data_IF_897891933563
#
_entry.id   IF_897891933563
#
_cell.length_a   1.000
_cell.length_b   1.000
_cell.length_c   1.000
_cell.angle_alpha   90.00
_cell.angle_beta   90.00
_cell.angle_gamma   90.00
#
_symmetry.space_group_name_H-M   'P 1'
#
loop_
_entity.id
_entity.type
_entity.pdbx_description
1 polymer ?
#
# COMPACT_ATOMS: atom_id res chain seq x y z
N UNK A 1 -35.76 -53.01 45.04
CA UNK A 1 -35.14 -54.15 44.62
C UNK A 1 -33.74 -54.28 44.02
N UNK A 2 -32.82 -54.07 45.13
CA UNK A 2 -32.04 -55.05 45.16
C UNK A 2 -31.64 -55.80 44.21
N UNK A 3 -30.12 -56.12 44.30
CA UNK A 3 -29.50 -57.10 43.05
C UNK A 3 -28.09 -56.65 43.23
N UNK A 4 -27.76 -57.70 43.89
CA UNK A 4 -26.61 -58.12 44.14
C UNK A 4 -25.19 -58.23 43.58
N UNK A 5 -23.50 -57.95 43.58
CA UNK A 5 -22.82 -58.17 43.01
C UNK A 5 -22.21 -59.65 43.39
N UNK A 6 -21.52 -60.59 42.58
CA UNK A 6 -20.85 -61.28 43.07
C UNK A 6 -19.21 -61.02 42.97
N UNK A 7 -19.11 -62.03 44.07
CA UNK A 7 -17.28 -61.77 44.53
C UNK A 7 -16.03 -62.55 43.51
N UNK A 8 -14.89 -61.94 43.68
CA UNK A 8 -13.83 -62.52 43.41
C UNK A 8 -13.68 -63.71 44.07
N UNK A 9 -12.90 -65.03 43.42
CA UNK A 9 -12.19 -65.54 44.17
C UNK A 9 -10.74 -65.48 44.14
N UNK A 10 -9.97 -65.19 45.00
CA UNK A 10 -8.31 -65.33 43.99
C UNK A 10 -7.41 -66.18 44.09
N UNK A 11 -6.39 -65.96 42.95
CA UNK A 11 -5.40 -67.32 43.53
C UNK A 11 -4.41 -66.57 43.04
N UNK A 12 -3.07 -66.97 43.94
CA UNK A 12 -1.68 -66.75 43.68
C UNK A 12 -0.95 -66.55 42.14
N UNK A 13 -0.01 -65.55 41.97
CA UNK A 13 1.13 -65.57 41.44
C UNK A 13 1.40 -64.47 40.16
N UNK A 14 2.00 -64.02 40.18
CA UNK A 14 3.37 -63.60 39.28
C UNK A 14 2.90 -62.36 39.33
N UNK A 15 3.72 -60.87 40.09
CA UNK A 15 4.11 -59.93 39.24
C UNK A 15 4.63 -59.83 37.96
N UNK A 16 4.15 -58.86 37.12
CA UNK A 16 4.71 -57.99 35.91
C UNK A 16 4.25 -56.88 35.83
N UNK A 17 5.27 -55.72 35.56
CA UNK A 17 4.72 -54.92 35.34
C UNK A 17 3.95 -53.85 34.99
N UNK A 18 3.73 -52.93 35.54
CA UNK A 18 3.49 -51.27 35.15
C UNK A 18 4.29 -50.95 33.54
N UNK A 19 3.84 -51.10 32.50
CA UNK A 19 3.89 -50.24 31.36
C UNK A 19 3.08 -48.93 31.56
N UNK A 20 3.71 -47.81 31.93
CA UNK A 20 3.08 -46.57 32.08
C UNK A 20 3.32 -46.07 30.54
N UNK A 21 2.44 -45.69 29.75
CA UNK A 21 2.14 -45.58 28.40
C UNK A 21 2.47 -44.13 28.60
N UNK A 22 3.34 -42.74 28.56
CA UNK A 22 3.42 -41.46 28.78
C UNK A 22 3.16 -41.32 27.53
N UNK A 23 1.39 -40.59 27.45
CA UNK A 23 1.70 -39.82 25.76
C UNK A 23 2.14 -38.73 26.32
N UNK A 24 2.99 -38.43 25.06
CA UNK A 24 3.72 -37.11 25.16
C UNK A 24 3.23 -36.42 24.25
N UNK A 25 2.45 -35.51 25.04
CA UNK A 25 1.80 -34.31 23.96
C UNK A 25 2.24 -33.36 23.59
N UNK A 26 2.84 -34.02 22.09
CA UNK A 26 3.45 -32.87 21.58
C UNK A 26 2.69 -31.35 21.08
N UNK A 27 2.91 -30.31 22.41
CA UNK A 27 2.25 -28.88 21.29
C UNK A 27 3.39 -28.80 20.60
N UNK A 28 2.46 -28.52 19.22
CA UNK A 28 2.67 -28.13 18.37
C UNK A 28 2.91 -26.33 18.11
N UNK A 29 3.87 -26.13 18.87
CA UNK A 29 4.06 -24.48 18.44
C UNK A 29 4.27 -23.67 17.15
N UNK A 30 2.88 -23.43 16.85
CA UNK A 30 2.64 -22.38 15.39
C UNK A 30 3.46 -21.38 15.49
N UNK A 31 4.61 -21.25 15.01
CA UNK A 31 5.38 -20.36 14.70
C UNK A 31 4.77 -19.28 13.46
N UNK A 32 3.72 -18.66 13.96
CA UNK A 32 3.29 -17.74 13.22
C UNK A 32 4.26 -16.13 12.49
N UNK A 33 4.57 -16.80 11.07
CA UNK A 33 5.62 -15.49 10.52
C UNK A 33 4.79 -14.23 10.97
N UNK A 34 5.34 -13.68 11.62
CA UNK A 34 4.99 -12.69 11.90
C UNK A 34 5.69 -11.57 10.10
N UNK A 35 5.08 -11.38 9.44
CA UNK A 35 5.30 -10.52 8.38
C UNK A 35 5.36 -9.27 8.73
N UNK A 36 6.54 -9.04 9.02
CA UNK A 36 7.07 -7.49 9.21
C UNK A 36 6.79 -6.63 8.07
N UNK A 37 5.26 -6.07 8.03
CA UNK A 37 5.05 -4.82 7.22
C UNK A 37 6.90 -4.41 6.94
N UNK A 38 7.15 -4.31 5.52
CA UNK A 38 7.89 -3.53 5.09
C UNK A 38 7.98 -1.82 6.13
N UNK A 39 9.46 -1.61 5.99
CA UNK A 39 9.25 -0.48 7.12
C UNK A 39 9.14 0.50 5.95
N UNK A 40 7.89 1.37 6.33
CA UNK A 40 7.76 2.97 5.66
C UNK A 40 8.59 3.01 5.11
N UNK A 41 9.24 3.11 3.65
CA UNK A 41 10.67 3.73 3.40
C UNK A 41 10.56 4.94 3.83
N UNK A 42 11.72 5.35 4.03
CA UNK A 42 12.41 6.75 4.38
C UNK A 42 12.37 7.71 3.41
N UNK A 43 11.32 8.53 3.26
CA UNK A 43 10.82 9.84 1.89
C UNK A 43 12.10 10.37 1.52
N UNK A 44 12.21 10.12 0.52
CA UNK A 44 13.42 10.74 -0.42
C UNK A 44 13.17 11.64 -1.12
N UNK A 45 14.05 12.82 -0.99
CA UNK A 45 13.66 14.06 -1.17
C UNK A 45 14.27 13.76 -2.77
N UNK A 46 13.11 13.97 -3.97
CA UNK A 46 13.19 14.25 -5.33
C UNK A 46 12.49 12.56 -5.51
N UNK A 47 12.31 12.09 -4.98
CA UNK A 47 11.38 10.87 -5.17
C UNK A 47 9.74 10.88 -4.90
N UNK A 48 9.19 10.60 -5.57
CA UNK A 48 8.03 9.76 -5.70
C UNK A 48 7.66 8.48 -5.80
N UNK A 49 6.65 8.24 -4.73
CA UNK A 49 5.95 6.88 -4.88
C UNK A 49 4.99 6.80 -6.26
N UNK A 50 4.30 5.82 -6.59
CA UNK A 50 3.08 5.75 -6.95
C UNK A 50 3.05 3.89 -7.32
N UNK A 51 1.83 3.99 -6.32
CA UNK A 51 1.23 2.29 -6.25
C UNK A 51 -0.12 2.69 -7.16
N UNK A 52 0.12 1.50 -8.72
CA UNK A 52 -1.03 1.78 -9.33
C UNK A 52 -1.57 -0.11 -9.19
N UNK A 53 -2.58 0.27 -8.91
CA UNK A 53 -3.80 -1.32 -9.41
C UNK A 53 -4.74 -1.54 -10.55
N UNK A 54 -4.56 -2.25 -11.41
CA UNK A 54 -5.08 -2.29 -12.66
C UNK A 54 -6.50 -3.48 -12.47
N UNK A 55 -7.65 -2.95 -12.32
CA UNK A 55 -8.25 -4.26 -12.23
C UNK A 55 -9.51 -4.07 -13.49
N UNK A 56 -10.66 -5.00 -13.56
CA UNK A 56 -11.82 -5.15 -14.81
C UNK A 56 -11.74 -3.94 -15.05
N UNK A 57 -12.35 -3.42 -14.60
CA UNK A 57 -12.97 -2.34 -14.58
C UNK A 57 -12.44 -0.63 -13.79
N UNK A 58 -11.29 -0.83 -13.63
CA UNK A 58 -10.87 0.51 -12.67
C UNK A 58 -9.08 0.96 -12.62
N UNK A 59 -9.10 1.81 -12.83
CA UNK A 59 -7.35 1.81 -12.49
C UNK A 59 -7.26 2.91 -11.52
N UNK A 60 -6.53 2.72 -10.53
CA UNK A 60 -6.19 3.23 -9.78
C UNK A 60 -4.54 3.63 -9.33
N UNK A 61 -4.45 4.54 -9.15
CA UNK A 61 -2.85 5.80 -8.92
C UNK A 61 -2.71 6.17 -7.51
N UNK A 62 -2.24 5.67 -6.74
CA UNK A 62 -1.93 6.55 -5.48
C UNK A 62 -0.60 7.21 -5.10
N UNK A 63 -0.39 8.16 -4.88
CA UNK A 63 0.63 8.54 -4.95
C UNK A 63 1.42 9.30 -4.21
N UNK A 64 2.61 8.87 -3.47
CA UNK A 64 3.03 9.70 -2.21
C UNK A 64 4.30 10.07 -2.34
N UNK A 65 4.42 11.31 -1.73
CA UNK A 65 5.19 12.74 -2.08
C UNK A 65 5.92 13.70 -1.18
N UNK A 66 6.94 13.70 -0.17
CA UNK A 66 7.33 14.43 0.25
C UNK A 66 7.49 15.83 0.05
N UNK A 67 6.61 16.38 0.53
CA UNK A 67 5.87 18.16 0.35
C UNK A 67 7.27 19.05 -0.42
N UNK A 68 8.79 18.75 0.14
CA UNK A 68 9.28 19.69 -0.68
C UNK A 68 9.53 19.31 -2.54
N UNK A 69 9.66 18.19 -3.02
CA UNK A 69 9.35 17.70 -3.89
C UNK A 69 8.48 18.79 -4.90
N UNK A 70 7.35 19.10 -4.18
CA UNK A 70 6.28 19.79 -4.80
C UNK A 70 6.19 21.41 -4.56
N UNK A 71 6.88 21.47 -3.28
CA UNK A 71 6.72 22.91 -3.00
C UNK A 71 7.89 23.88 -2.74
N UNK A 72 9.08 23.07 -2.41
CA UNK A 72 10.36 23.50 -2.39
C UNK A 72 10.52 23.55 -0.47
N UNK A 73 9.52 23.05 0.28
CA UNK A 73 9.72 22.83 1.79
C UNK A 73 8.51 21.89 2.10
N UNK A 74 9.22 21.37 3.19
CA UNK A 74 8.30 20.28 4.06
C UNK A 74 7.78 20.74 5.63
N UNK A 75 6.82 21.54 5.60
CA UNK A 75 6.44 22.32 6.64
C UNK A 75 4.82 23.04 6.23
N UNK A 76 4.03 23.16 6.86
CA UNK A 76 2.30 24.14 6.88
C UNK A 76 3.54 25.53 6.40
N UNK A 77 2.56 26.16 5.34
CA UNK A 77 3.16 27.65 4.88
C UNK A 77 2.90 28.79 5.88
N UNK A 78 4.01 29.25 5.69
CA UNK A 78 4.22 30.47 6.49
C UNK A 78 4.37 32.06 6.10
N UNK A 79 3.59 32.59 5.41
CA UNK A 79 3.57 33.64 4.18
C UNK A 79 2.48 33.55 3.15
N UNK A 80 2.20 34.77 2.58
CA UNK A 80 0.85 34.68 2.03
C UNK A 80 1.92 34.07 0.27
N UNK A 81 3.34 34.22 -0.39
CA UNK A 81 3.69 33.40 -0.96
C UNK A 81 3.58 32.19 -0.70
N UNK A 82 3.86 31.51 -0.13
CA UNK A 82 3.89 30.09 0.23
C UNK A 82 3.00 29.46 0.32
N UNK A 83 1.15 30.02 0.96
CA UNK A 83 0.06 29.96 0.53
C UNK A 83 -0.58 29.86 -0.73
N UNK A 84 0.01 30.86 -1.60
CA UNK A 84 -0.32 31.29 -2.98
C UNK A 84 0.69 29.40 -3.71
N UNK A 85 1.78 28.96 -3.37
CA UNK A 85 2.22 28.20 -4.19
C UNK A 85 1.71 26.63 -3.45
N UNK A 86 0.98 26.51 -2.04
CA UNK A 86 0.44 25.47 -2.33
C UNK A 86 -1.32 25.22 -3.03
N UNK A 87 -1.86 26.64 -3.18
CA UNK A 87 -2.75 26.67 -4.03
C UNK A 87 -2.63 26.88 -5.25
N UNK A 88 -1.52 26.89 -5.93
CA UNK A 88 -0.99 26.49 -7.06
C UNK A 88 -0.89 24.80 -7.26
N UNK A 89 -0.03 24.08 -6.06
CA UNK A 89 0.33 22.99 -6.27
C UNK A 89 -1.13 21.96 -6.91
N UNK A 90 -1.82 22.75 -5.32
CA UNK A 90 -3.57 21.87 -5.37
C UNK A 90 -4.39 21.94 -6.84
N UNK A 91 -4.17 22.71 -7.10
CA UNK A 91 -4.83 23.20 -8.34
C UNK A 91 -4.05 22.52 -9.69
N UNK A 92 -3.03 22.31 -9.66
CA UNK A 92 -1.92 21.21 -10.68
C UNK A 92 -2.19 19.43 -10.49
N UNK A 93 -2.75 19.43 -8.86
CA UNK A 93 -2.75 17.65 -8.56
C UNK A 93 -4.29 18.01 -9.11
N UNK A 94 -5.50 18.30 -9.13
CA UNK A 94 -6.22 18.19 -9.24
C UNK A 94 -6.48 18.56 -10.82
N UNK A 95 -5.51 18.71 -11.87
CA UNK A 95 -5.41 18.54 -13.22
C UNK A 95 -5.16 17.50 -13.93
N UNK A 96 -5.38 17.60 -15.06
CA UNK A 96 -4.59 15.48 -15.41
C UNK A 96 -3.03 16.00 -15.79
N UNK A 97 -3.25 15.09 -14.36
CA UNK A 97 -1.48 14.66 -13.88
C UNK A 97 -1.10 12.95 -14.69
N UNK A 98 -2.02 12.45 -14.50
CA UNK A 98 -2.28 11.10 -15.64
C UNK A 98 -3.38 10.89 -16.85
N UNK A 99 -2.50 10.43 -17.73
CA UNK A 99 -3.62 10.20 -18.78
C UNK A 99 -3.24 8.79 -19.36
N UNK A 100 -4.67 7.75 -19.29
CA UNK A 100 -5.11 6.55 -19.37
C UNK A 100 -4.73 6.18 -21.17
N UNK A 101 -4.07 4.81 -21.06
CA UNK A 101 -4.53 4.58 -22.79
C UNK A 101 -5.76 4.83 -23.27
N UNK A 102 -6.07 5.11 -24.49
CA UNK A 102 -7.75 5.46 -25.21
C UNK A 102 -7.93 4.15 -24.98
N UNK A 103 -7.63 3.04 -25.27
CA UNK A 103 -7.89 1.66 -25.22
C UNK A 103 -8.43 1.23 -23.90
N UNK A 104 -8.45 1.66 -23.07
CA UNK A 104 -8.80 1.22 -21.85
C UNK A 104 -10.56 1.94 -21.98
N UNK A 105 -10.78 3.10 -22.65
CA UNK A 105 -12.29 3.51 -22.45
C UNK A 105 -12.49 4.21 -20.69
N UNK A 106 -11.16 4.97 -20.47
CA UNK A 106 -11.45 5.39 -19.17
C UNK A 106 -11.97 6.30 -18.60
N UNK A 107 -12.53 6.67 -17.74
CA UNK A 107 -12.53 8.48 -17.54
C UNK A 107 -12.54 8.79 -15.78
N UNK A 108 -11.47 9.76 -15.86
CA UNK A 108 -10.99 10.76 -14.77
C UNK A 108 -12.52 10.58 -13.67
N UNK A 109 -11.84 9.92 -12.25
CA UNK A 109 -13.05 10.55 -11.10
C UNK A 109 -12.12 11.63 -10.79
N UNK A 110 -13.09 11.79 -9.30
CA UNK A 110 -12.25 12.78 -8.13
C UNK A 110 -10.79 12.46 -7.87
N UNK A 111 -10.00 13.91 -7.66
CA UNK A 111 -9.01 13.53 -6.85
C UNK A 111 -9.04 13.81 -5.31
N UNK A 112 -8.17 13.13 -4.99
CA UNK A 112 -8.48 13.35 -2.89
C UNK A 112 -7.53 13.26 -3.21
N UNK A 113 -6.95 14.31 -1.54
CA UNK A 113 -5.44 14.92 -1.47
C UNK A 113 -5.50 14.48 0.24
N UNK A 114 -4.73 13.99 0.64
CA UNK A 114 -4.28 14.01 2.36
C UNK A 114 -3.03 14.88 2.68
N UNK A 115 -2.67 15.31 3.79
CA UNK A 115 -1.31 15.98 4.19
C UNK A 115 -1.97 16.40 5.55
N UNK A 116 -1.12 16.11 6.68
CA UNK A 116 -1.26 16.82 8.11
C UNK A 116 -0.51 18.06 7.91
N UNK A 117 1.17 18.25 6.93
CA UNK A 117 1.40 19.60 7.31
C UNK A 117 0.65 20.70 6.58
N UNK A 118 -0.70 20.22 5.56
CA UNK A 118 -1.50 21.56 5.37
C UNK A 118 -2.96 21.22 5.64
N UNK A 119 -3.21 20.32 6.56
CA UNK A 119 -4.10 20.27 7.26
C UNK A 119 -5.77 19.91 6.04
N UNK A 120 -5.15 19.10 4.89
CA UNK A 120 -5.68 18.35 3.94
C UNK A 120 -6.32 17.17 4.22
N UNK A 121 -7.38 16.34 4.18
CA UNK A 121 -7.96 15.26 4.16
C UNK A 121 -7.96 14.59 5.70
N UNK A 122 -8.34 13.19 5.41
CA UNK A 122 -7.70 12.10 6.65
C UNK A 122 -6.16 11.90 6.67
N UNK A 123 -5.46 12.29 6.93
CA UNK A 123 -3.82 11.94 6.85
C UNK A 123 -3.77 10.56 7.69
N UNK A 124 -2.60 9.93 7.42
CA UNK A 124 -2.38 8.96 8.12
C UNK A 124 -1.84 8.98 9.80
N UNK A 125 -1.83 8.35 10.68
CA UNK A 125 -1.82 8.68 11.96
C UNK A 125 -0.14 8.40 11.99
N UNK A 126 -0.08 7.77 11.48
CA UNK A 126 1.59 7.36 11.35
C UNK A 126 2.22 8.74 10.68
N UNK A 127 1.88 9.27 9.50
CA UNK A 127 2.53 10.56 9.58
C UNK A 127 2.47 11.21 10.24
N UNK A 128 1.34 11.84 11.24
CA UNK A 128 1.14 12.63 11.88
C UNK A 128 2.27 12.80 13.13
N UNK A 129 2.66 11.39 13.40
CA UNK A 129 3.57 11.18 14.63
C UNK A 129 5.38 11.60 13.96
N UNK A 130 5.36 11.00 12.62
CA UNK A 130 6.92 11.13 12.37
C UNK A 130 7.94 12.40 11.99
N UNK A 131 6.67 13.41 11.64
CA UNK A 131 7.13 14.98 12.03
C UNK A 131 7.60 15.23 10.54
N UNK A 132 7.32 13.95 9.36
CA UNK A 132 7.22 14.38 8.01
C UNK A 132 6.27 15.33 7.47
N UNK A 133 6.60 15.92 6.25
CA UNK A 133 5.48 16.45 5.68
C UNK A 133 5.28 16.23 4.22
N UNK A 134 4.74 15.31 4.28
CA UNK A 134 4.16 14.61 2.77
C UNK A 134 3.11 14.87 2.34
N UNK A 135 2.34 14.58 1.36
CA UNK A 135 1.50 14.75 0.68
C UNK A 135 0.70 13.18 0.05
N UNK A 136 -0.11 12.97 0.01
CA UNK A 136 -0.73 11.59 -0.44
C UNK A 136 -1.89 12.28 -1.55
N UNK A 137 -1.69 11.65 -2.43
CA UNK A 137 -2.57 11.88 -3.52
C UNK A 137 -3.43 10.66 -4.28
N UNK A 138 -4.87 10.15 -4.50
CA UNK A 138 -5.34 9.42 -5.00
C UNK A 138 -6.18 10.08 -6.60
N UNK A 139 -5.93 9.07 -7.22
CA UNK A 139 -6.26 9.11 -8.41
C UNK A 139 -7.21 8.10 -9.25
N UNK A 140 -8.61 7.70 -9.55
CA UNK A 140 -9.29 6.72 -9.90
C UNK A 140 -9.74 7.00 -11.51
N UNK A 141 -9.72 6.64 -11.93
CA UNK A 141 -10.29 5.82 -13.44
C UNK A 141 -11.52 4.81 -13.68
N UNK A 142 -12.39 5.01 -13.83
CA UNK A 142 -13.44 3.63 -14.29
C UNK A 142 -13.12 4.07 -15.74
N UNK A 143 -13.36 2.60 -16.08
CA UNK A 143 -13.04 2.46 -17.28
C UNK A 143 -13.94 1.33 -17.92
N UNK A 144 -14.52 1.46 -19.52
CA UNK A 144 -15.20 0.00 -19.47
C UNK A 144 -14.02 -1.14 -19.73
N UNK A 145 -12.92 -1.16 -20.16
CA UNK A 145 -12.07 -2.02 -20.32
C UNK A 145 -10.54 -1.92 -20.03
N UNK A 146 -10.67 -1.45 -18.77
CA UNK A 146 -9.03 -1.54 -18.44
C UNK A 146 -7.78 -2.22 -18.43
N UNK A 147 -8.23 -3.51 -18.88
CA UNK A 147 -7.00 -4.23 -19.13
C UNK A 147 -6.36 -4.29 -20.72
N UNK A 148 -7.54 -3.65 -21.22
CA UNK A 148 -6.87 -3.16 -22.66
C UNK A 148 -5.97 -1.99 -22.86
N UNK A 149 -6.22 -1.10 -21.72
CA UNK A 149 -4.88 -0.42 -21.30
C UNK A 149 -3.75 -0.63 -21.36
N UNK A 150 -1.98 -0.37 -22.29
CA UNK A 150 -1.37 -0.80 -22.34
C UNK A 150 -0.77 0.53 -21.51
N UNK A 151 -0.54 1.55 -21.30
CA UNK A 151 0.20 2.72 -20.96
C UNK A 151 -0.82 3.48 -20.01
N UNK A 152 0.04 4.06 -19.16
CA UNK A 152 -0.87 5.54 -18.50
C UNK A 152 0.86 6.42 -18.21
N UNK A 153 0.29 7.32 -18.95
CA UNK A 153 1.83 8.81 -19.14
C UNK A 153 1.43 9.80 -17.99
N UNK A 154 2.23 10.20 -17.53
CA UNK A 154 2.36 10.84 -16.26
C UNK A 154 3.17 12.19 -16.40
N UNK A 155 2.90 13.37 -16.59
CA UNK A 155 3.68 14.61 -16.05
C UNK A 155 3.93 15.22 -15.43
N UNK A 156 4.28 14.18 -14.33
CA UNK A 156 4.79 14.85 -13.06
C UNK A 156 6.14 15.66 -12.86
N UNK A 157 6.98 14.55 -13.75
CA UNK A 157 8.20 15.73 -14.24
C UNK A 157 8.38 16.91 -14.60
N UNK A 158 7.38 16.93 -15.34
CA UNK A 158 7.07 18.36 -16.04
C UNK A 158 6.39 19.49 -15.11
N UNK A 159 5.33 19.16 -14.43
CA UNK A 159 4.82 19.94 -13.59
C UNK A 159 5.64 20.12 -12.29
N UNK A 160 6.40 19.72 -11.66
CA UNK A 160 7.14 19.57 -10.67
C UNK A 160 8.44 19.46 -10.50
N UNK A 161 9.62 20.46 -10.60
CA UNK A 161 10.78 20.21 -11.17
C UNK A 161 11.44 19.67 -10.02
N UNK A 162 10.82 19.18 -8.73
CA UNK A 162 11.51 18.94 -7.71
C UNK A 162 11.61 17.70 -7.71
N UNK A 163 10.63 17.25 -8.34
CA UNK A 163 10.78 15.42 -8.78
C UNK A 163 12.35 14.71 -9.63
N UNK A 164 12.80 14.02 -9.17
CA UNK A 164 13.68 13.76 -10.09
C UNK A 164 13.84 11.96 -10.36
N UNK A 165 12.90 11.21 -9.66
CA UNK A 165 12.92 10.19 -9.55
C UNK A 165 10.86 9.65 -9.41
N UNK A 166 10.78 8.57 -10.43
CA UNK A 166 9.46 8.00 -9.76
C UNK A 166 9.54 6.53 -9.47
N UNK A 167 9.06 6.17 -8.43
CA UNK A 167 9.61 4.87 -8.31
C UNK A 167 7.68 4.21 -7.98
N UNK A 168 7.45 3.00 -9.07
CA UNK A 168 6.29 2.93 -9.49
C UNK A 168 6.54 1.03 -9.06
N UNK A 169 4.82 1.24 -7.88
CA UNK A 169 4.81 -0.36 -7.93
C UNK A 169 3.39 -0.80 -8.64
N UNK A 170 3.64 -1.64 -9.56
CA UNK A 170 2.19 -2.01 -10.51
C UNK A 170 1.53 -3.31 -9.77
N UNK A 171 0.46 -3.38 -9.61
CA UNK A 171 -0.23 -4.65 -9.44
C UNK A 171 -1.63 -5.02 -10.51
N UNK A 172 -1.28 -5.94 -11.47
CA UNK A 172 -2.97 -6.04 -12.19
C UNK A 172 -3.05 -7.56 -12.12
N UNK A 173 -3.85 -8.05 -12.89
CA UNK A 173 -4.79 -9.52 -13.04
C UNK A 173 -3.33 -10.69 -13.17
N UNK A 174 -2.47 -10.00 -13.98
CA UNK A 174 -1.12 -10.79 -14.61
C UNK A 174 0.19 -10.68 -13.47
N UNK A 175 0.03 -10.62 -12.01
CA UNK A 175 1.26 -10.19 -11.29
C UNK A 175 1.50 -8.60 -10.99
N UNK A 176 2.57 -8.34 -9.76
CA UNK A 176 3.08 -7.24 -9.45
C UNK A 176 4.30 -7.21 -10.02
N UNK A 177 4.85 -5.55 -10.29
CA UNK A 177 6.06 -5.40 -10.90
C UNK A 177 6.29 -3.76 -10.24
N UNK A 178 7.75 -3.82 -9.94
CA UNK A 178 8.32 -2.62 -9.88
C UNK A 178 9.02 -2.19 -10.88
N UNK A 179 9.16 -0.90 -11.31
CA UNK A 179 9.58 0.32 -12.04
C UNK A 179 10.30 1.48 -11.77
N UNK A 180 11.40 1.92 -12.26
CA UNK A 180 11.48 3.19 -11.74
C UNK A 180 11.42 4.79 -12.97
N UNK A 181 11.12 5.35 -13.16
CA UNK A 181 11.17 6.36 -14.29
C UNK A 181 12.01 7.32 -13.72
N UNK A 182 12.60 8.09 -14.61
CA UNK A 182 13.73 9.34 -14.60
C UNK A 182 13.60 9.92 -15.80
N UNK A 183 13.76 11.29 -15.22
CA UNK A 183 13.86 12.34 -16.54
C UNK A 183 14.42 11.68 -17.90
N UNK A 184 13.92 12.28 -18.95
CA UNK A 184 12.75 12.53 -19.40
C UNK A 184 11.14 11.60 -19.49
N UNK A 185 11.62 10.19 -18.93
CA UNK A 185 10.64 9.08 -19.02
C UNK A 185 8.94 9.92 -18.45
N UNK A 186 8.62 9.53 -19.00
CA UNK A 186 7.20 9.35 -18.73
C UNK A 186 5.75 8.75 -18.77
N UNK A 187 6.31 7.53 -19.27
CA UNK A 187 5.19 6.28 -19.28
C UNK A 187 5.39 5.31 -19.03
N UNK A 188 4.29 4.73 -18.37
CA UNK A 188 4.54 3.79 -17.71
C UNK A 188 3.89 2.90 -18.48
N UNK A 189 4.50 1.57 -18.63
CA UNK A 189 4.20 -0.07 -19.53
C UNK A 189 2.95 -0.67 -18.91
N UNK A 190 1.82 -0.65 -19.27
CA UNK A 190 1.11 -2.03 -18.55
C UNK A 190 1.04 -3.45 -19.08
N UNK A 191 1.50 -4.34 -18.37
CA UNK A 191 1.48 -5.93 -18.86
C UNK A 191 -0.03 -5.94 -19.42
N UNK A 192 0.34 -5.99 -20.87
CA UNK A 192 -1.30 -6.73 -21.81
C UNK A 192 -1.07 -8.38 -21.40
#
# INVERSE_FOLDING_TARGET
MVGAAPACPGDAGTMRCAAAALVAIASIASIGAAFAAPPLGSHQHGVVQLDIAVDANRISVQMSSPLDNLLGFERAPRNEAERGRVAAMLATLRDTLFVVDPAGACRAGAVQLSSAALKLGEPDPAEQQSGHADLDASFEFDCSSAARAGFIDTSLFERFAGIQRIDVQLATSRGQRKLTLTRPAQRIVLPR
#
